data_IF_675316780140
#
_entry.id   IF_675316780140
#
_cell.length_a   1.000
_cell.length_b   1.000
_cell.length_c   1.000
_cell.angle_alpha   90.00
_cell.angle_beta   90.00
_cell.angle_gamma   90.00
#
_symmetry.space_group_name_H-M   'P 1'
#
loop_
_entity.id
_entity.type
_entity.pdbx_description
1 polymer ?
#
# COMPACT_ATOMS: atom_id res chain seq x y z
N UNK A 1 -19.05 17.11 29.64
CA UNK A 1 -20.00 16.37 27.96
C UNK A 1 -18.70 17.26 27.00
N UNK A 2 -18.31 15.97 26.58
CA UNK A 2 -17.21 16.06 25.51
C UNK A 2 -18.08 15.45 24.16
N UNK A 3 -18.45 16.35 23.51
CA UNK A 3 -19.01 16.48 22.04
C UNK A 3 -18.33 15.35 20.95
N UNK A 4 -18.60 14.20 20.89
CA UNK A 4 -18.24 13.27 20.11
C UNK A 4 -17.64 13.69 18.64
N UNK A 5 -16.49 13.62 18.54
CA UNK A 5 -16.23 13.41 17.11
C UNK A 5 -16.59 12.74 16.01
N UNK A 6 -17.91 13.44 15.33
CA UNK A 6 -18.64 12.76 14.23
C UNK A 6 -17.96 12.03 13.02
N UNK A 7 -17.59 10.66 13.63
CA UNK A 7 -16.65 10.25 12.34
C UNK A 7 -17.56 9.72 11.17
N UNK A 8 -17.16 10.29 10.29
CA UNK A 8 -18.26 10.43 9.11
C UNK A 8 -17.91 8.95 8.48
N UNK A 9 -19.13 8.17 8.55
CA UNK A 9 -19.28 7.09 7.96
C UNK A 9 -19.29 6.83 6.59
N UNK A 10 -17.82 6.50 6.14
CA UNK A 10 -17.53 6.50 4.74
C UNK A 10 -18.89 4.99 4.41
N UNK A 11 -19.40 5.16 3.99
CA UNK A 11 -20.54 4.28 3.61
C UNK A 11 -19.55 3.25 2.35
N UNK A 12 -19.24 2.03 2.58
CA UNK A 12 -19.04 0.78 2.15
C UNK A 12 -18.55 0.90 0.64
N UNK A 13 -19.79 2.34 0.18
CA UNK A 13 -20.31 2.26 -1.84
C UNK A 13 -19.28 2.96 -1.93
N UNK A 14 -17.99 3.99 -0.88
CA UNK A 14 -16.57 4.73 -1.25
C UNK A 14 -15.85 4.24 -1.07
N UNK A 15 -15.52 3.36 -0.88
CA UNK A 15 -13.79 2.94 -0.17
C UNK A 15 -13.38 2.34 -1.80
N UNK A 16 -12.05 2.30 -1.85
CA UNK A 16 -11.36 2.22 -3.58
C UNK A 16 -10.98 0.87 -3.26
N UNK A 17 -11.43 -0.11 -4.41
CA UNK A 17 -10.86 -1.44 -4.43
C UNK A 17 -9.25 -1.79 -4.65
N UNK A 18 -9.00 -3.06 -4.84
CA UNK A 18 -7.50 -3.00 -5.29
C UNK A 18 -7.28 -2.66 -7.00
N UNK A 19 -8.10 -2.53 -7.47
CA UNK A 19 -8.21 -2.41 -8.70
C UNK A 19 -7.76 -0.80 -9.24
N UNK A 20 -8.86 -0.46 -8.31
CA UNK A 20 -8.74 1.41 -8.21
C UNK A 20 -7.45 1.60 -7.79
N UNK A 21 -6.97 1.43 -6.71
CA UNK A 21 -5.49 1.68 -6.21
C UNK A 21 -4.54 1.23 -7.98
N UNK A 22 -4.92 0.20 -8.14
CA UNK A 22 -3.71 -0.11 -8.72
C UNK A 22 -3.31 -0.03 -9.64
N UNK A 23 -4.63 0.75 -10.72
CA UNK A 23 -4.94 1.30 -11.58
C UNK A 23 -4.45 3.28 -11.73
N UNK A 24 -4.30 3.71 -10.29
CA UNK A 24 -4.23 4.53 -10.31
C UNK A 24 -2.67 4.70 -10.08
N UNK A 25 -1.90 4.20 -9.71
CA UNK A 25 -0.69 4.11 -9.39
C UNK A 25 0.46 3.57 -10.54
N UNK A 26 -0.05 2.65 -10.85
CA UNK A 26 0.80 1.96 -12.71
C UNK A 26 0.58 2.30 -13.42
N UNK A 27 -0.70 3.26 -13.61
CA UNK A 27 -0.72 3.92 -14.99
C UNK A 27 -1.27 2.79 -16.07
N UNK A 28 -2.07 3.59 -16.95
CA UNK A 28 -1.88 2.73 -18.37
C UNK A 28 -0.53 3.03 -19.75
N UNK A 29 -0.39 1.99 -20.06
CA UNK A 29 0.79 1.95 -21.12
C UNK A 29 0.32 0.95 -22.13
N UNK A 30 0.10 1.30 -23.20
CA UNK A 30 -0.39 1.16 -24.33
C UNK A 30 0.39 0.41 -24.78
N UNK A 31 1.78 0.56 -24.80
CA UNK A 31 2.56 0.37 -25.31
C UNK A 31 4.04 -0.40 -24.67
N UNK A 32 4.21 -1.90 -24.87
CA UNK A 32 5.36 -2.48 -24.20
C UNK A 32 6.34 -1.90 -23.87
N UNK A 33 6.90 -1.49 -22.65
CA UNK A 33 7.89 -1.00 -22.31
C UNK A 33 8.87 -1.40 -21.48
N UNK A 34 10.88 -1.75 -21.56
CA UNK A 34 11.64 -2.65 -20.98
C UNK A 34 11.60 -1.99 -19.33
N UNK A 35 12.04 -2.90 -18.69
CA UNK A 35 12.94 -3.02 -17.27
C UNK A 35 13.77 -1.28 -17.43
N UNK A 36 13.26 -0.30 -16.45
CA UNK A 36 13.54 1.01 -16.45
C UNK A 36 15.11 0.98 -16.15
N UNK A 37 15.43 -0.62 -15.10
CA UNK A 37 16.87 -0.77 -14.69
C UNK A 37 18.00 -0.91 -15.68
N UNK A 38 17.36 -2.32 -16.72
CA UNK A 38 18.10 -3.14 -17.70
C UNK A 38 18.01 -2.39 -19.56
N UNK A 39 16.62 -1.66 -18.96
CA UNK A 39 16.49 -1.29 -20.57
C UNK A 39 15.85 -2.74 -21.41
N UNK A 40 15.87 -3.56 -21.24
CA UNK A 40 15.83 -5.39 -21.63
C UNK A 40 14.52 -5.72 -20.70
N UNK A 41 14.34 -6.81 -20.97
CA UNK A 41 13.03 -7.72 -20.48
C UNK A 41 13.56 -7.91 -19.01
N UNK A 42 12.64 -8.27 -18.23
CA UNK A 42 11.01 -8.41 -18.75
C UNK A 42 10.53 -7.18 -19.47
N UNK A 43 9.66 -6.90 -20.15
CA UNK A 43 8.76 -5.73 -20.80
C UNK A 43 7.15 -6.09 -20.33
N UNK A 44 6.83 -4.89 -19.94
CA UNK A 44 5.19 -4.67 -19.31
C UNK A 44 4.91 -3.27 -19.84
N UNK A 45 3.52 -3.68 -19.92
CA UNK A 45 2.29 -3.43 -20.96
C UNK A 45 1.21 -3.07 -19.95
N UNK A 46 0.22 -2.48 -20.17
CA UNK A 46 -0.91 -2.36 -19.39
C UNK A 46 -0.91 -1.43 -18.25
N UNK A 47 -1.23 -2.31 -17.16
CA UNK A 47 -1.12 -1.87 -15.82
C UNK A 47 -0.15 -2.70 -14.97
N UNK A 48 0.94 -2.69 -15.49
CA UNK A 48 1.91 -3.89 -14.95
C UNK A 48 2.33 -5.55 -15.45
N UNK A 49 1.42 -5.56 -16.31
CA UNK A 49 1.55 -7.01 -16.79
C UNK A 49 2.76 -6.84 -17.76
N UNK A 50 3.50 -8.32 -17.07
CA UNK A 50 4.56 -9.07 -17.74
C UNK A 50 4.50 -10.45 -18.23
N UNK A 51 3.43 -10.93 -17.76
CA UNK A 51 2.84 -12.31 -18.43
C UNK A 51 1.50 -12.05 -18.49
N UNK A 52 0.90 -12.87 -19.95
CA UNK A 52 -0.46 -12.79 -20.42
C UNK A 52 -1.00 -14.17 -19.75
N UNK A 53 -2.00 -13.90 -19.44
CA UNK A 53 -3.20 -15.27 -18.59
C UNK A 53 -2.32 -16.49 -19.16
N UNK A 54 -2.32 -16.93 -20.58
CA UNK A 54 -1.85 -18.12 -20.87
C UNK A 54 0.08 -18.47 -20.53
N UNK A 55 0.58 -17.57 -20.03
CA UNK A 55 1.91 -17.73 -19.53
C UNK A 55 3.04 -17.36 -20.67
N UNK A 56 2.53 -16.72 -21.18
CA UNK A 56 3.43 -16.00 -22.12
C UNK A 56 3.97 -14.67 -22.24
N UNK A 57 5.15 -14.48 -22.06
CA UNK A 57 5.77 -13.01 -21.62
C UNK A 57 5.25 -11.97 -22.59
N UNK A 58 5.36 -10.81 -22.14
CA UNK A 58 4.99 -9.47 -23.21
C UNK A 58 6.55 -9.08 -23.52
N UNK A 59 6.02 -8.64 -25.17
CA UNK A 59 7.59 -8.79 -25.75
C UNK A 59 7.34 -7.32 -26.19
N UNK A 60 8.51 -6.75 -26.44
CA UNK A 60 9.18 -5.41 -27.34
C UNK A 60 7.89 -5.57 -28.48
N UNK A 61 7.79 -4.13 -28.62
CA UNK A 61 6.84 -3.45 -29.59
C UNK A 61 5.50 -3.86 -29.44
N UNK A 62 4.82 -4.75 -28.49
CA UNK A 62 3.48 -5.39 -28.28
C UNK A 62 2.52 -3.95 -28.09
N UNK A 63 1.36 -4.12 -28.48
CA UNK A 63 0.15 -2.94 -28.09
C UNK A 63 -0.76 -3.75 -27.55
N UNK A 64 -1.31 -3.20 -26.36
CA UNK A 64 -2.86 -3.87 -25.42
C UNK A 64 -3.75 -2.27 -25.77
N UNK A 65 -5.19 -2.43 -26.00
CA UNK A 65 -6.00 -1.16 -25.71
C UNK A 65 -6.29 -1.40 -24.18
N UNK A 66 -6.45 0.13 -23.81
CA UNK A 66 -6.94 -0.20 -22.32
C UNK A 66 -8.18 -1.12 -21.78
N UNK A 67 -9.28 -1.42 -22.59
CA UNK A 67 -9.96 -2.53 -22.54
C UNK A 67 -9.25 -4.13 -22.16
N UNK A 68 -7.82 -3.95 -22.88
CA UNK A 68 -7.53 -5.37 -23.24
C UNK A 68 -6.66 -5.13 -21.51
N UNK A 69 -5.68 -4.10 -21.37
CA UNK A 69 -4.89 -3.96 -20.57
C UNK A 69 -5.96 -4.41 -18.79
N UNK A 70 -6.92 -3.80 -19.01
CA UNK A 70 -7.79 -4.26 -18.14
C UNK A 70 -8.39 -5.67 -17.56
N UNK A 71 -8.85 -6.66 -18.84
CA UNK A 71 -8.91 -7.67 -18.63
C UNK A 71 -7.69 -8.29 -18.26
N UNK A 72 -6.37 -8.07 -18.28
CA UNK A 72 -5.37 -8.65 -17.71
C UNK A 72 -5.26 -8.29 -16.31
N UNK A 73 -4.95 -6.91 -15.85
CA UNK A 73 -5.66 -7.04 -14.51
C UNK A 73 -6.45 -7.88 -13.37
N UNK A 74 -7.77 -7.69 -14.52
CA UNK A 74 -8.89 -8.55 -13.71
C UNK A 74 -8.14 -9.86 -13.02
N UNK A 75 -7.54 -10.65 -14.53
CA UNK A 75 -6.99 -11.70 -14.16
C UNK A 75 -6.17 -11.80 -12.92
N UNK A 76 -4.97 -11.36 -13.09
CA UNK A 76 -4.12 -11.23 -12.22
C UNK A 76 -4.48 -10.47 -10.80
N UNK A 77 -5.21 -9.77 -10.67
CA UNK A 77 -6.05 -9.73 -9.26
C UNK A 77 -6.90 -11.52 -8.82
N UNK A 78 -7.53 -11.83 -9.71
CA UNK A 78 -8.46 -12.88 -9.43
C UNK A 78 -7.43 -13.76 -9.01
N UNK A 79 -6.46 -14.04 -9.76
CA UNK A 79 -5.16 -15.23 -9.29
C UNK A 79 -4.45 -15.32 -7.92
N UNK A 80 -4.05 -13.76 -7.30
CA UNK A 80 -3.74 -13.08 -6.12
C UNK A 80 -4.95 -13.16 -5.13
N UNK A 81 -6.24 -13.26 -5.49
CA UNK A 81 -7.35 -13.49 -4.12
C UNK A 81 -7.20 -14.69 -3.94
N UNK A 82 -7.25 -15.72 -5.18
CA UNK A 82 -6.96 -16.91 -4.96
C UNK A 82 -5.99 -17.63 -4.02
N UNK A 83 -4.51 -17.50 -4.29
CA UNK A 83 -3.64 -17.36 -3.77
C UNK A 83 -3.50 -16.97 -1.91
N UNK A 84 -3.86 -15.63 -1.62
CA UNK A 84 -4.11 -14.86 -0.35
C UNK A 84 -5.36 -15.72 0.21
N UNK A 85 -6.30 -15.86 -0.18
CA UNK A 85 -7.42 -16.85 0.21
C UNK A 85 -7.12 -18.03 0.84
N UNK A 86 -6.17 -18.61 0.06
CA UNK A 86 -5.92 -20.05 0.26
C UNK A 86 -4.93 -19.75 1.90
N UNK A 87 -4.54 -19.13 1.53
CA UNK A 87 -2.98 -18.50 2.71
C UNK A 87 -3.99 -18.19 3.91
N UNK A 88 -4.52 -16.86 3.55
CA UNK A 88 -5.30 -16.11 4.73
C UNK A 88 -6.76 -16.65 4.80
N UNK A 89 -7.47 -17.50 5.10
CA UNK A 89 -8.86 -17.56 4.75
C UNK A 89 -10.48 -16.85 5.30
N UNK A 90 -9.54 -16.38 6.31
CA UNK A 90 -11.15 -15.33 7.23
C UNK A 90 -10.32 -13.95 6.95
N UNK A 91 -9.86 -13.31 6.29
CA UNK A 91 -9.26 -12.34 5.76
C UNK A 91 -10.23 -11.32 5.66
N UNK A 92 -10.52 -9.93 6.43
CA UNK A 92 -12.27 -9.23 6.41
C UNK A 92 -11.64 -8.62 4.65
N UNK A 93 -12.74 -8.54 3.53
CA UNK A 93 -12.65 -7.79 2.64
C UNK A 93 -12.00 -7.05 2.33
N UNK A 94 -11.73 -5.63 3.25
CA UNK A 94 -10.97 -4.56 2.67
C UNK A 94 -9.17 -4.50 3.19
N UNK A 95 -9.77 -5.64 4.25
CA UNK A 95 -7.79 -5.92 4.26
C UNK A 95 -7.11 -6.85 3.55
N UNK A 96 -8.38 -7.99 2.21
CA UNK A 96 -8.11 -8.44 1.28
C UNK A 96 -7.61 -7.59 0.30
N UNK A 97 -8.60 -6.92 -0.09
CA UNK A 97 -8.44 -5.85 -1.39
C UNK A 97 -7.17 -4.84 -0.89
N UNK A 98 -6.66 -4.47 0.16
CA UNK A 98 -5.37 -3.80 0.30
C UNK A 98 -3.91 -4.31 -0.14
N UNK A 99 -4.29 -5.49 0.94
CA UNK A 99 -3.37 -6.81 0.31
C UNK A 99 -2.90 -6.84 -1.29
N UNK A 100 -4.58 -7.09 -1.41
CA UNK A 100 -3.87 -7.73 -3.39
C UNK A 100 -3.32 -6.37 -3.75
N UNK A 101 -3.96 -5.55 -3.98
CA UNK A 101 -2.58 -4.18 -4.05
C UNK A 101 -1.87 -4.10 -3.79
N UNK A 102 -1.53 -4.60 -2.88
CA UNK A 102 0.30 -4.89 -2.05
C UNK A 102 1.16 -5.84 -2.81
N UNK A 103 0.29 -6.95 -3.01
CA UNK A 103 0.80 -8.25 -3.49
C UNK A 103 1.25 -7.96 -4.78
N UNK A 104 0.32 -7.36 -5.77
CA UNK A 104 0.51 -6.48 -7.03
C UNK A 104 1.32 -6.13 -7.33
N UNK A 105 2.08 -5.00 -6.23
CA UNK A 105 3.50 -4.21 -6.42
C UNK A 105 4.33 -4.98 -6.36
N UNK A 106 4.72 -5.99 -5.35
CA UNK A 106 5.88 -6.51 -4.60
C UNK A 106 5.98 -7.94 -5.13
N UNK A 107 5.02 -8.83 -5.32
CA UNK A 107 5.06 -10.01 -5.89
C UNK A 107 4.45 -11.34 -4.92
N UNK A 108 3.79 -12.07 -5.35
CA UNK A 108 3.28 -12.66 -4.50
C UNK A 108 4.66 -13.57 -3.36
N UNK A 109 5.78 -14.07 -3.68
CA UNK A 109 6.79 -15.02 -3.18
C UNK A 109 7.42 -13.71 -2.24
N UNK A 110 7.75 -12.73 -2.45
CA UNK A 110 8.07 -11.20 -1.49
C UNK A 110 7.37 -11.32 -0.28
N UNK A 111 5.53 -11.34 -0.23
CA UNK A 111 5.08 -11.60 0.43
C UNK A 111 4.95 -11.98 1.42
N UNK A 112 5.15 -13.90 0.49
CA UNK A 112 4.99 -14.87 1.42
C UNK A 112 6.18 -14.97 2.46
N UNK A 113 7.42 -14.19 2.47
CA UNK A 113 8.57 -14.08 2.99
C UNK A 113 8.52 -13.06 3.65
N UNK A 114 7.59 -12.62 3.92
CA UNK A 114 7.82 -10.94 4.87
C UNK A 114 7.42 -10.69 5.95
N UNK A 115 8.20 -10.10 6.78
CA UNK A 115 6.94 -9.78 8.06
C UNK A 115 5.73 -9.76 8.53
N UNK A 116 4.97 -9.21 7.02
CA UNK A 116 3.92 -8.82 7.31
C UNK A 116 2.90 -10.30 7.47
N UNK A 117 2.89 -11.36 6.66
CA UNK A 117 2.39 -12.18 6.86
C UNK A 117 2.16 -12.83 8.41
N UNK A 118 3.25 -13.09 8.33
CA UNK A 118 3.89 -13.77 10.36
C UNK A 118 3.05 -13.01 11.57
N UNK A 119 2.52 -11.28 11.24
CA UNK A 119 2.28 -10.68 12.04
C UNK A 119 0.68 -10.59 11.48
N UNK A 120 0.30 -10.75 10.52
CA UNK A 120 -1.14 -11.14 10.11
C UNK A 120 -1.61 -12.28 10.71
N UNK A 121 -1.07 -13.63 10.87
CA UNK A 121 -0.94 -14.78 11.36
C UNK A 121 -1.09 -14.74 12.64
N UNK A 122 -0.22 -13.56 13.61
CA UNK A 122 -0.19 -13.76 14.73
C UNK A 122 -1.35 -12.42 15.32
N UNK A 123 -2.02 -12.17 14.53
CA UNK A 123 -3.17 -11.17 14.77
C UNK A 123 -2.73 -10.02 15.25
N UNK A 124 -1.18 -9.90 14.79
CA UNK A 124 -0.75 -7.92 15.16
C UNK A 124 -0.51 -7.32 14.07
N UNK A 125 -2.23 -6.63 13.53
CA UNK A 125 -2.57 -6.13 12.55
C UNK A 125 -2.04 -4.53 12.49
N UNK A 126 -1.76 -3.70 13.52
CA UNK A 126 -1.48 -2.68 13.48
C UNK A 126 0.37 -2.68 12.82
N UNK A 127 0.84 -3.85 13.49
CA UNK A 127 2.64 -4.33 13.34
C UNK A 127 2.58 -4.70 11.47
N UNK A 128 1.75 -5.44 11.20
CA UNK A 128 1.41 -5.39 9.64
C UNK A 128 1.03 -4.82 8.94
N UNK A 129 0.43 -3.46 8.95
CA UNK A 129 -0.01 -2.15 8.59
C UNK A 129 1.38 -1.15 8.60
N UNK A 130 2.47 -1.47 10.12
CA UNK A 130 3.89 -0.95 9.35
C UNK A 130 4.78 -1.11 8.82
N UNK A 131 4.98 -2.83 8.88
CA UNK A 131 5.30 -3.50 7.96
C UNK A 131 5.24 -3.26 6.79
N UNK A 132 4.09 -3.08 5.97
CA UNK A 132 3.38 -2.32 4.54
C UNK A 132 4.33 -1.46 4.65
N UNK A 133 4.71 -0.32 5.33
CA UNK A 133 5.48 0.86 4.74
C UNK A 133 6.49 0.92 4.39
N UNK A 134 7.39 -0.08 5.12
CA UNK A 134 8.41 -0.58 4.79
C UNK A 134 9.23 -0.37 3.79
N UNK A 135 8.23 -1.30 2.33
CA UNK A 135 8.60 -1.37 1.03
C UNK A 135 8.15 -0.34 -0.03
N UNK A 136 8.68 0.71 0.12
CA UNK A 136 8.88 2.12 -0.11
C UNK A 136 9.90 1.83 -1.23
N UNK A 137 11.25 1.21 -1.08
CA UNK A 137 12.68 1.18 -1.56
C UNK A 137 12.58 0.64 -2.60
N UNK A 138 13.25 1.22 -3.89
CA UNK A 138 14.26 0.91 -4.85
C UNK A 138 14.91 -0.43 -4.45
N UNK A 139 15.76 -1.18 -5.11
CA UNK A 139 17.03 -1.77 -5.18
C UNK A 139 18.12 -1.40 -4.84
N UNK A 140 18.23 0.44 -4.64
CA UNK A 140 19.30 0.88 -4.08
C UNK A 140 19.12 1.83 -2.74
N UNK A 141 18.30 1.13 -2.21
CA UNK A 141 17.62 1.69 -1.15
C UNK A 141 17.21 3.26 -1.19
N UNK A 142 16.93 3.68 -2.43
CA UNK A 142 15.88 5.06 -2.33
C UNK A 142 14.32 4.68 -2.19
N UNK A 143 14.39 5.57 -1.78
CA UNK A 143 12.46 6.06 -1.25
C UNK A 143 11.88 6.42 -2.66
N UNK A 144 10.87 5.67 -3.39
CA UNK A 144 10.25 5.62 -4.42
C UNK A 144 8.61 6.63 -3.92
N UNK A 145 8.74 8.12 -3.90
CA UNK A 145 7.76 8.72 -4.03
C UNK A 145 6.47 8.35 -3.80
N UNK A 146 6.12 7.61 -5.23
CA UNK A 146 4.77 6.90 -5.65
C UNK A 146 4.33 5.85 -4.73
N UNK A 147 5.36 5.02 -4.34
CA UNK A 147 5.18 4.32 -3.53
C UNK A 147 4.88 4.30 -1.91
N UNK A 148 5.04 6.06 -1.20
CA UNK A 148 4.65 6.40 -0.10
C UNK A 148 3.15 6.63 -0.23
N UNK A 149 2.45 7.15 -1.70
CA UNK A 149 1.10 7.46 -1.46
C UNK A 149 0.52 5.73 -1.63
N UNK A 150 0.92 4.75 -2.58
CA UNK A 150 0.53 3.72 -2.77
C UNK A 150 0.13 2.90 -1.24
N UNK A 151 1.65 2.85 -0.65
CA UNK A 151 1.26 2.67 0.81
C UNK A 151 0.47 2.81 1.55
N UNK A 152 0.53 3.98 1.56
CA UNK A 152 -1.20 5.18 2.38
C UNK A 152 -2.36 4.28 2.00
N UNK A 153 -2.80 4.60 0.64
CA UNK A 153 -3.74 4.06 -0.14
C UNK A 153 -4.28 2.90 1.13
N UNK A 154 -3.27 1.70 0.09
CA UNK A 154 -3.35 0.55 0.91
C UNK A 154 -3.85 0.15 2.26
N UNK A 155 -2.28 1.13 3.25
CA UNK A 155 -2.67 0.53 4.44
C UNK A 155 -4.36 1.56 5.07
N UNK A 156 -4.57 2.67 5.00
CA UNK A 156 -6.02 3.03 4.88
C UNK A 156 -7.10 2.09 4.57
N UNK A 157 -6.76 1.34 3.63
CA UNK A 157 -8.08 0.34 3.31
C UNK A 157 -7.85 -0.64 4.56
N UNK A 158 -6.65 -1.40 4.43
CA UNK A 158 -6.27 -2.61 5.57
C UNK A 158 -7.05 -2.10 6.89
N UNK A 159 -6.70 -0.85 7.35
CA UNK A 159 -7.10 -0.63 8.92
C UNK A 159 -8.91 -0.11 9.04
N UNK A 160 -9.36 0.00 7.69
CA UNK A 160 -10.28 0.01 7.48
C UNK A 160 -11.16 -1.11 7.94
N UNK A 161 -10.61 -2.22 7.21
CA UNK A 161 -11.35 -3.68 7.67
C UNK A 161 -11.06 -3.93 9.11
N UNK A 162 -9.77 -3.42 9.64
CA UNK A 162 -9.58 -3.87 11.00
C UNK A 162 -10.90 -3.31 11.43
N UNK A 163 -10.82 -2.33 11.63
CA UNK A 163 -12.10 -0.84 12.73
C UNK A 163 -13.24 -1.86 12.36
N UNK A 164 -13.49 -2.22 11.24
CA UNK A 164 -14.99 -2.93 10.93
C UNK A 164 -15.44 -4.11 11.81
N UNK A 165 -13.97 -5.27 12.01
CA UNK A 165 -13.84 -6.53 12.73
C UNK A 165 -14.65 -6.29 14.20
N UNK A 166 -13.91 -4.93 14.62
CA UNK A 166 -13.97 -4.69 16.17
C UNK A 166 -12.65 -5.00 16.85
N UNK A 167 -11.98 -4.73 15.61
CA UNK A 167 -10.24 -5.62 16.35
C UNK A 167 -9.66 -4.49 17.21
N UNK A 168 -9.40 -4.65 18.62
CA UNK A 168 -8.67 -3.40 19.70
C UNK A 168 -7.09 -3.34 18.58
N UNK A 169 -7.11 -2.04 18.79
CA UNK A 169 -6.09 -1.16 18.19
C UNK A 169 -5.22 -1.27 19.37
N UNK A 170 -3.96 -1.91 19.67
CA UNK A 170 -3.34 -1.66 20.73
C UNK A 170 -2.09 -0.42 20.56
N UNK A 171 -2.53 -0.18 19.03
CA UNK A 171 -1.55 1.28 18.82
C UNK A 171 -2.50 2.29 18.43
N UNK A 172 -3.05 2.77 19.32
CA UNK A 172 -3.25 4.49 18.78
C UNK A 172 -2.61 5.31 17.63
N UNK A 173 -1.20 4.60 17.39
CA UNK A 173 -0.01 4.96 16.68
C UNK A 173 -0.55 4.82 15.23
N UNK A 174 -1.40 3.80 15.30
CA UNK A 174 -1.25 3.83 13.40
C UNK A 174 -3.15 4.94 13.12
N UNK A 175 -3.99 5.03 13.84
CA UNK A 175 -4.70 5.66 13.91
C UNK A 175 -4.20 6.95 14.20
N UNK A 176 -3.48 7.54 14.61
CA UNK A 176 -2.62 9.00 14.51
C UNK A 176 -1.89 9.18 13.36
N UNK A 177 -0.88 8.21 12.78
CA UNK A 177 -0.59 8.20 11.37
C UNK A 177 -1.46 8.81 10.39
N UNK A 178 -2.95 8.12 10.06
CA UNK A 178 -3.78 8.55 9.81
C UNK A 178 -4.35 9.46 9.48
N UNK A 179 -4.87 10.19 10.96
CA UNK A 179 -5.03 11.44 11.36
C UNK A 179 -3.66 12.75 10.97
N UNK A 180 -2.82 11.95 10.57
CA UNK A 180 -1.25 13.37 10.33
C UNK A 180 -1.53 13.41 9.04
N UNK A 181 -2.32 12.44 8.16
CA UNK A 181 -2.55 12.17 6.15
C UNK A 181 -3.56 13.87 6.05
N UNK A 182 -4.48 13.54 6.94
CA UNK A 182 -5.84 14.40 6.88
C UNK A 182 -5.70 16.19 7.67
N UNK A 183 -5.34 16.21 8.34
CA UNK A 183 -5.28 17.27 9.17
C UNK A 183 -4.11 18.15 9.69
N UNK A 184 -4.44 19.31 9.84
CA UNK A 184 -3.37 20.27 10.82
C UNK A 184 -2.24 19.97 11.67
N UNK A 185 -1.62 21.07 11.75
CA UNK A 185 -0.14 21.13 12.12
C UNK A 185 -0.40 21.01 13.79
N UNK A 186 -1.20 20.49 13.81
CA UNK A 186 -1.00 20.29 15.62
C UNK A 186 -0.66 18.88 15.87
N UNK A 187 -0.90 18.05 14.74
CA UNK A 187 -0.70 16.25 15.35
C UNK A 187 0.61 15.96 14.85
N UNK A 188 1.78 16.82 15.11
CA UNK A 188 2.92 16.60 14.87
C UNK A 188 3.49 15.74 16.01
N UNK A 189 2.74 15.59 17.54
CA UNK A 189 2.94 14.57 18.53
C UNK A 189 2.92 13.27 17.84
N UNK A 190 2.33 12.90 16.92
CA UNK A 190 1.81 11.59 16.42
C UNK A 190 2.93 11.05 15.59
N UNK A 191 3.96 12.17 14.38
CA UNK A 191 4.81 11.51 14.09
C UNK A 191 6.03 11.16 15.06
N UNK A 192 6.07 11.70 16.04
CA UNK A 192 7.09 11.32 17.17
C UNK A 192 7.19 9.58 17.56
N UNK A 193 5.78 9.55 17.72
CA UNK A 193 5.22 7.87 17.92
C UNK A 193 6.04 6.92 16.89
N UNK A 194 5.61 7.23 15.81
CA UNK A 194 6.24 6.60 14.19
C UNK A 194 7.77 6.46 14.31
N UNK A 195 8.38 7.49 14.57
CA UNK A 195 9.61 7.16 14.27
C UNK A 195 10.43 6.46 14.80
N UNK A 196 9.92 5.35 15.84
CA UNK A 196 10.64 4.33 16.73
C UNK A 196 10.48 3.09 15.73
N UNK A 197 9.64 3.46 14.47
CA UNK A 197 9.30 2.50 13.73
C UNK A 197 9.55 2.62 12.10
N UNK A 198 9.42 3.82 11.43
CA UNK A 198 9.30 4.03 10.00
C UNK A 198 10.52 4.83 10.06
N UNK A 199 11.41 4.14 9.05
CA UNK A 199 12.90 4.79 8.22
C UNK A 199 12.82 6.19 8.50
N UNK A 200 13.44 7.16 8.71
CA UNK A 200 13.94 8.25 9.05
C UNK A 200 13.77 9.38 7.54
N UNK A 201 13.94 8.68 6.75
CA UNK A 201 13.78 8.96 5.17
C UNK A 201 12.63 8.64 4.54
N UNK A 202 11.61 8.26 4.97
CA UNK A 202 10.31 8.09 4.78
C UNK A 202 9.65 9.53 5.61
N UNK A 203 10.02 9.49 6.64
CA UNK A 203 9.56 10.26 7.34
C UNK A 203 9.73 12.16 7.07
N UNK A 204 11.09 11.62 6.67
CA UNK A 204 11.04 13.56 5.97
C UNK A 204 10.56 13.46 4.74
N UNK A 205 10.71 12.60 3.78
CA UNK A 205 9.86 13.04 2.65
C UNK A 205 8.26 13.54 2.61
N UNK A 206 7.97 12.31 3.38
CA UNK A 206 6.49 12.74 4.05
C UNK A 206 6.26 13.95 4.44
N UNK A 207 7.51 14.64 5.53
CA UNK A 207 7.35 15.91 6.13
C UNK A 207 7.22 16.90 4.95
N UNK A 208 8.33 16.96 4.29
CA UNK A 208 8.13 17.76 3.00
C UNK A 208 7.09 17.60 2.14
N UNK A 209 6.65 16.45 1.78
CA UNK A 209 5.89 16.89 0.32
C UNK A 209 4.10 17.25 1.39
N UNK A 210 3.73 17.01 2.82
CA UNK A 210 2.92 17.59 3.75
C UNK A 210 3.05 18.99 4.08
N UNK A 211 4.11 20.04 4.08
CA UNK A 211 4.64 20.90 4.54
C UNK A 211 4.87 21.20 5.70
N UNK A 212 4.89 19.86 6.51
CA UNK A 212 4.97 19.04 8.23
C UNK A 212 6.46 20.16 8.66
N UNK A 213 6.44 20.14 9.36
CA UNK A 213 7.96 20.96 10.10
C UNK A 213 8.69 19.79 10.46
N UNK A 214 10.03 19.46 9.97
CA UNK A 214 11.01 18.31 10.26
C UNK A 214 11.64 19.10 11.54
N UNK A 215 10.90 17.98 12.46
CA UNK A 215 11.53 18.23 14.18
C UNK A 215 13.21 17.79 13.53
N UNK A 216 13.96 18.52 14.15
CA UNK A 216 15.70 18.13 14.18
C UNK A 216 15.95 17.11 15.36
N UNK A 217 16.11 16.12 15.46
CA UNK A 217 16.24 15.36 16.45
C UNK A 217 17.38 16.06 17.64
N UNK A 218 16.79 16.32 18.34
CA UNK A 218 17.37 17.00 20.15
C UNK A 218 16.28 18.03 20.77
N UNK A 219 15.08 18.41 20.10
CA UNK A 219 14.41 19.76 21.11
C UNK A 219 12.92 18.44 22.00
N UNK A 220 13.67 17.47 22.25
CA UNK A 220 12.43 16.93 23.64
C UNK A 220 13.06 17.64 24.57
N UNK A 221 12.81 19.12 25.15
CA UNK A 221 12.53 19.18 26.75
C UNK A 221 11.22 18.82 27.09
N UNK A 222 10.88 18.12 28.61
CA UNK A 222 9.58 17.35 29.27
C UNK A 222 8.63 18.46 29.37
#
# INVERSE_FOLDING_TARGET
>A
MYDGCNVSTLTMQNLPTSIDIIIKYEGYNEKAFPDPTTGEAPYTIGFGTQYYPDGEPVERGQLCTYKKAKQYLLYEVEEINKLLTKEIPDLDECMKEALISFIHSIGWEPFLYSDILDTIEENKWDTAAEEMYRWVFDQDYQVISNLIHRRRDEIHLFLTGIQKNGYEFGGQLLLNAFMIFDSSPNQIKAIKRLESGIHPVILAEFANEFKLPVLQQGEITV
#
